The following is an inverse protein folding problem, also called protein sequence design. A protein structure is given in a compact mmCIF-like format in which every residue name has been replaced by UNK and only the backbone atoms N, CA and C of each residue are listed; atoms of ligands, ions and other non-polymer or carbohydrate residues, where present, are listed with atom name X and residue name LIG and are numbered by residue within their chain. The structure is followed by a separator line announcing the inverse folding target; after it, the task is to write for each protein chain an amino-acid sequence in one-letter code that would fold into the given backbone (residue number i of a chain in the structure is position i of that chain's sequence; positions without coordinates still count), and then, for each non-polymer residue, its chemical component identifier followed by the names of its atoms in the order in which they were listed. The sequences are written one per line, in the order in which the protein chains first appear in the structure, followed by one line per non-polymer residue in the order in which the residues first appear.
data_IF_454511667350
#
_entry.id   IF_454511667350
#
_cell.length_a   1.000
_cell.length_b   1.000
_cell.length_c   1.000
_cell.angle_alpha   90.00
_cell.angle_beta   90.00
_cell.angle_gamma   90.00
#
_symmetry.space_group_name_H-M   'P 1'
#
loop_
_entity.id
_entity.type
_entity.pdbx_description
1 polymer ?
#
# COMPACT_ATOMS: atom_id res chain seq x y z
N UNK A 1 12.85 45.61 25.43
CA UNK A 1 12.00 45.72 24.32
C UNK A 1 12.76 45.00 23.15
N UNK A 2 12.63 43.58 23.16
CA UNK A 2 11.69 42.79 22.96
C UNK A 2 10.62 42.96 21.81
N UNK A 3 10.63 42.34 20.57
CA UNK A 3 9.79 41.61 19.59
C UNK A 3 10.46 41.11 19.38
N UNK A 4 9.52 39.57 20.10
CA UNK A 4 9.36 37.85 19.51
C UNK A 4 8.62 38.03 18.02
N UNK A 5 9.21 37.73 17.06
CA UNK A 5 8.77 37.45 15.84
C UNK A 5 7.86 35.47 16.38
N UNK A 6 6.61 35.67 16.66
CA UNK A 6 6.01 34.24 16.71
C UNK A 6 6.28 33.61 15.60
N UNK A 7 6.81 32.63 15.36
CA UNK A 7 6.78 31.74 14.16
C UNK A 7 5.02 31.31 14.05
N UNK A 8 4.24 31.59 13.28
CA UNK A 8 3.61 31.33 12.82
C UNK A 8 2.91 29.38 12.63
N UNK A 9 2.09 28.18 13.66
CA UNK A 9 2.08 27.12 13.28
C UNK A 9 1.58 26.75 11.59
N UNK A 10 2.68 25.59 10.91
CA UNK A 10 2.69 25.20 10.14
C UNK A 10 1.58 24.28 10.32
N UNK A 11 0.24 24.48 9.38
CA UNK A 11 -0.77 23.56 9.56
C UNK A 11 -0.74 23.12 8.53
N UNK A 12 0.20 21.28 8.81
CA UNK A 12 0.37 20.48 7.77
C UNK A 12 -1.43 19.53 7.74
N UNK A 13 -1.84 19.78 6.57
CA UNK A 13 -3.27 19.22 6.04
C UNK A 13 -2.78 17.77 5.82
N UNK A 14 -2.86 17.17 5.93
CA UNK A 14 -1.94 15.70 5.57
C UNK A 14 -3.34 14.40 5.25
N UNK A 15 -3.17 14.58 4.10
CA UNK A 15 -3.84 13.23 3.10
C UNK A 15 -2.50 12.53 3.16
N UNK A 16 -2.47 11.22 2.41
CA UNK A 16 -1.79 10.20 2.55
C UNK A 16 -0.67 10.76 1.48
N UNK A 17 0.50 10.83 1.41
CA UNK A 17 0.98 11.53 -0.16
C UNK A 17 1.38 10.34 -0.23
N UNK A 18 1.49 10.08 -2.00
CA UNK A 18 2.29 8.66 -2.56
C UNK A 18 3.92 9.28 -2.59
N UNK A 19 4.68 8.41 -1.80
CA UNK A 19 5.99 9.06 -1.94
C UNK A 19 6.53 8.49 -3.45
N UNK A 20 6.12 9.29 -4.12
CA UNK A 20 6.61 9.73 -5.51
C UNK A 20 7.97 10.61 -5.75
N UNK A 21 8.95 9.52 -6.19
CA UNK A 21 9.81 9.95 -6.37
C UNK A 21 9.95 11.17 -7.48
N UNK A 22 10.66 12.39 -7.71
CA UNK A 22 11.39 13.24 -8.54
C UNK A 22 12.35 12.63 -9.46
N UNK A 23 11.75 13.43 -10.85
CA UNK A 23 12.57 12.81 -12.05
C UNK A 23 13.80 13.93 -11.80
N UNK A 24 15.55 12.90 -11.54
CA UNK A 24 16.74 13.77 -11.67
C UNK A 24 16.40 14.48 -13.39
N UNK A 25 16.80 15.75 -13.01
CA UNK A 25 16.87 16.71 -14.41
C UNK A 25 18.15 16.34 -14.91
N UNK A 26 18.75 15.13 -15.44
CA UNK A 26 20.09 14.73 -16.16
C UNK A 26 19.87 16.00 -17.23
N UNK A 27 20.56 16.61 -17.82
CA UNK A 27 21.07 17.28 -19.02
C UNK A 27 22.00 17.22 -19.86
N UNK A 28 21.36 15.80 -20.99
CA UNK A 28 21.77 15.46 -22.00
C UNK A 28 22.93 16.20 -23.73
N UNK A 29 23.16 17.01 -23.30
CA UNK A 29 24.03 17.51 -24.31
C UNK A 29 24.25 16.08 -25.58
N UNK A 30 24.07 17.08 -26.79
CA UNK A 30 24.15 15.87 -27.90
C UNK A 30 25.29 15.55 -28.44
N UNK A 31 25.96 14.54 -28.87
CA UNK A 31 27.20 14.08 -29.10
C UNK A 31 26.94 12.80 -30.28
N UNK A 32 26.52 13.02 -31.59
CA UNK A 32 26.61 12.41 -32.97
C UNK A 32 28.16 11.85 -33.48
N UNK A 33 28.80 10.56 -32.96
CA UNK A 33 29.68 10.08 -33.84
C UNK A 33 29.13 8.42 -34.15
N UNK A 34 29.21 8.04 -35.35
CA UNK A 34 28.80 6.95 -36.19
C UNK A 34 30.22 6.42 -35.84
N UNK A 35 30.20 4.64 -35.83
CA UNK A 35 31.52 3.81 -36.92
C UNK A 35 30.48 2.08 -36.73
N UNK A 36 30.81 2.01 -37.51
CA UNK A 36 30.51 0.09 -37.87
C UNK A 36 31.09 -0.59 -37.32
N UNK A 37 30.89 -1.85 -37.14
CA UNK A 37 31.48 -2.95 -37.66
C UNK A 37 30.99 -3.79 -37.41
N UNK A 38 30.70 -5.07 -38.03
CA UNK A 38 29.65 -5.79 -38.20
C UNK A 38 31.13 -7.47 -36.89
N UNK A 39 30.43 -8.49 -36.50
CA UNK A 39 30.45 -9.93 -36.96
C UNK A 39 29.29 -10.60 -36.04
N UNK A 40 29.10 -11.39 -37.29
CA UNK A 40 28.56 -12.85 -37.21
C UNK A 40 29.08 -13.97 -37.32
N UNK A 41 28.43 -14.79 -35.95
CA UNK A 41 29.22 -16.07 -36.24
C UNK A 41 28.23 -17.09 -35.40
N UNK A 42 26.96 -18.04 -35.80
CA UNK A 42 27.22 -19.38 -35.07
C UNK A 42 26.47 -19.64 -33.99
N UNK A 43 24.99 -19.95 -34.67
CA UNK A 43 24.24 -20.42 -33.71
C UNK A 43 25.27 -22.28 -33.69
N UNK A 44 25.35 -22.65 -32.58
CA UNK A 44 25.56 -24.18 -31.92
C UNK A 44 24.44 -24.32 -31.16
N UNK A 45 23.80 -24.92 -31.89
CA UNK A 45 22.35 -26.15 -30.86
C UNK A 45 23.19 -27.38 -30.42
N UNK A 46 23.36 -26.96 -29.33
CA UNK A 46 23.80 -28.61 -28.67
C UNK A 46 22.32 -28.90 -27.48
N UNK A 47 21.24 -29.62 -28.02
CA UNK A 47 20.51 -30.46 -27.30
C UNK A 47 20.59 -31.00 -25.81
N UNK A 48 20.62 -30.27 -24.83
CA UNK A 48 21.01 -30.99 -23.48
C UNK A 48 19.43 -30.89 -22.99
N UNK A 49 19.15 -32.39 -22.94
CA UNK A 49 18.11 -33.31 -22.29
C UNK A 49 18.74 -33.43 -20.78
N UNK A 50 18.20 -32.52 -19.88
CA UNK A 50 18.56 -32.26 -18.40
C UNK A 50 17.27 -33.03 -17.69
N UNK A 51 17.31 -34.44 -16.96
CA UNK A 51 16.29 -34.39 -15.87
C UNK A 51 15.99 -32.94 -14.92
N UNK A 52 14.80 -33.00 -14.92
CA UNK A 52 14.02 -31.72 -14.00
C UNK A 52 13.83 -33.04 -12.63
N UNK A 53 14.72 -32.76 -11.70
CA UNK A 53 15.09 -33.16 -10.30
C UNK A 53 14.92 -31.97 -9.51
N UNK A 54 13.95 -31.74 -8.55
CA UNK A 54 14.05 -30.56 -7.50
C UNK A 54 15.17 -30.63 -6.88
N UNK A 55 16.05 -29.31 -6.96
CA UNK A 55 17.47 -28.95 -6.09
C UNK A 55 17.10 -28.97 -5.13
N UNK A 56 17.69 -29.29 -3.81
CA UNK A 56 17.30 -29.24 -2.52
C UNK A 56 18.64 -27.97 -1.94
N UNK A 57 17.93 -26.75 -1.71
CA UNK A 57 17.92 -25.65 -1.12
C UNK A 57 19.62 -25.35 -0.85
N UNK A 58 20.31 -26.58 0.51
CA UNK A 58 22.05 -27.20 0.36
C UNK A 58 22.59 -27.08 -0.94
N UNK A 59 22.35 -27.55 -2.00
CA UNK A 59 22.33 -28.01 -3.39
C UNK A 59 22.45 -26.99 -3.95
N UNK A 60 21.33 -25.95 -4.12
CA UNK A 60 21.33 -24.62 -4.76
C UNK A 60 22.48 -23.93 -4.31
N UNK A 61 22.67 -23.74 -2.78
CA UNK A 61 23.54 -22.54 -2.55
C UNK A 61 24.31 -22.78 -2.19
N UNK A 62 25.26 -24.49 -2.78
CA UNK A 62 26.18 -24.74 -2.87
C UNK A 62 26.86 -24.26 -4.66
N UNK A 63 26.14 -24.53 -5.40
CA UNK A 63 26.18 -24.52 -6.69
C UNK A 63 25.94 -22.89 -7.16
N UNK A 64 25.62 -21.92 -6.38
CA UNK A 64 25.76 -20.45 -6.70
C UNK A 64 26.98 -19.78 -6.21
N UNK A 65 27.52 -20.52 -4.83
CA UNK A 65 29.20 -20.13 -4.65
C UNK A 65 29.87 -20.87 -5.18
N UNK A 66 29.63 -22.00 -6.21
CA UNK A 66 30.65 -22.32 -7.03
C UNK A 66 30.76 -21.45 -8.15
N UNK A 67 29.80 -21.21 -8.88
CA UNK A 67 29.03 -20.06 -9.83
C UNK A 67 30.36 -19.01 -9.71
N UNK A 68 29.88 -18.16 -8.44
CA UNK A 68 30.81 -17.00 -8.00
C UNK A 68 32.39 -17.36 -7.96
N UNK A 69 33.04 -18.71 -7.64
CA UNK A 69 33.91 -18.92 -7.64
C UNK A 69 34.93 -19.12 -8.68
N UNK A 70 33.81 -19.25 -9.86
CA UNK A 70 34.19 -19.31 -11.39
C UNK A 70 34.03 -18.00 -12.22
N UNK A 71 33.61 -16.91 -11.61
CA UNK A 71 33.80 -15.82 -11.86
C UNK A 71 34.87 -15.17 -12.30
N UNK A 72 35.20 -14.41 -12.80
CA UNK A 72 36.79 -13.38 -12.85
C UNK A 72 36.92 -12.68 -11.71
N UNK A 73 37.96 -12.91 -10.51
CA UNK A 73 37.62 -11.78 -9.75
C UNK A 73 37.85 -10.26 -9.61
N UNK A 74 38.07 -9.58 -11.09
CA UNK A 74 37.65 -8.17 -11.07
C UNK A 74 36.32 -8.03 -11.01
N UNK A 75 35.76 -8.66 -11.56
CA UNK A 75 34.04 -9.02 -11.85
C UNK A 75 33.33 -9.21 -10.59
N UNK A 76 33.63 -10.08 -9.76
CA UNK A 76 33.25 -10.38 -8.61
C UNK A 76 32.42 -9.33 -7.24
N UNK A 77 33.21 -8.44 -7.40
CA UNK A 77 32.61 -7.19 -6.31
C UNK A 77 31.38 -6.38 -6.99
N UNK A 78 31.83 -6.19 -8.66
CA UNK A 78 30.26 -5.86 -9.58
C UNK A 78 28.86 -6.67 -9.59
N UNK A 79 29.26 -8.34 -9.58
CA UNK A 79 28.42 -9.16 -9.58
C UNK A 79 27.54 -9.27 -8.19
N UNK A 80 28.48 -9.49 -7.32
CA UNK A 80 27.52 -9.61 -5.97
C UNK A 80 26.47 -8.00 -5.59
N UNK A 81 27.48 -7.05 -5.65
CA UNK A 81 26.61 -5.69 -5.48
C UNK A 81 24.95 -5.78 -6.54
N UNK A 82 25.60 -6.30 -7.97
CA UNK A 82 23.90 -6.03 -9.16
C UNK A 82 23.35 -7.76 -7.94
N UNK A 83 23.98 -8.82 -7.24
CA UNK A 83 23.09 -9.43 -6.84
C UNK A 83 22.00 -9.32 -5.80
N UNK A 84 22.49 -8.13 -5.23
CA UNK A 84 22.38 -7.61 -3.64
C UNK A 84 21.29 -6.45 -3.98
N UNK A 85 21.30 -5.55 -5.49
CA UNK A 85 20.47 -4.53 -5.75
C UNK A 85 19.40 -4.88 -7.04
N UNK A 86 19.56 -6.21 -7.84
CA UNK A 86 18.71 -6.34 -9.00
C UNK A 86 17.59 -6.85 -8.86
N UNK A 87 16.59 -6.70 -9.34
CA UNK A 87 15.06 -7.08 -9.42
C UNK A 87 14.49 -8.20 -10.00
N UNK A 88 15.79 -8.77 -11.20
CA UNK A 88 15.66 -9.89 -11.55
C UNK A 88 15.17 -11.22 -11.01
N UNK A 89 15.73 -10.99 -9.44
CA UNK A 89 14.89 -12.02 -8.83
C UNK A 89 13.27 -12.34 -8.12
N UNK A 90 12.75 -11.02 -8.51
CA UNK A 90 11.63 -11.09 -7.96
C UNK A 90 10.36 -11.69 -8.56
N UNK A 91 10.91 -12.25 -9.87
CA UNK A 91 10.45 -12.94 -10.98
C UNK A 91 10.53 -14.33 -10.15
N UNK A 92 11.56 -15.17 -9.57
CA UNK A 92 11.65 -16.11 -8.65
C UNK A 92 10.86 -16.09 -7.69
N UNK A 93 10.42 -15.06 -7.00
CA UNK A 93 10.32 -15.01 -5.77
C UNK A 93 8.64 -14.79 -5.75
N UNK A 94 7.91 -14.24 -7.23
CA UNK A 94 6.44 -13.46 -7.63
C UNK A 94 5.53 -14.86 -6.95
N UNK A 95 4.83 -14.59 -5.79
CA UNK A 95 4.12 -15.57 -5.22
C UNK A 95 2.94 -15.64 -5.92
N UNK A 96 2.37 -16.51 -5.73
CA UNK A 96 1.00 -17.08 -7.21
C UNK A 96 -0.29 -15.71 -5.87
N UNK A 97 -0.04 -15.45 -4.89
CA UNK A 97 -0.83 -14.52 -4.29
C UNK A 97 -0.59 -13.26 -4.49
N UNK A 98 0.54 -12.95 -5.07
CA UNK A 98 0.60 -11.30 -5.74
C UNK A 98 -0.22 -11.15 -7.16
N UNK A 99 0.16 -12.21 -7.90
CA UNK A 99 -0.32 -12.49 -9.30
C UNK A 99 -1.62 -12.64 -8.75
N UNK A 100 -2.48 -12.97 -8.02
CA UNK A 100 -3.40 -12.94 -7.80
C UNK A 100 -4.12 -11.25 -7.27
N UNK A 101 -3.30 -10.72 -6.67
CA UNK A 101 -4.31 -9.55 -5.91
C UNK A 101 -3.97 -8.71 -7.26
N UNK A 102 -2.44 -8.65 -8.40
CA UNK A 102 -3.08 -8.04 -9.06
C UNK A 102 -3.54 -8.15 -10.47
N UNK A 103 -4.07 -9.12 -10.52
CA UNK A 103 -5.68 -9.27 -11.47
C UNK A 103 -6.67 -9.45 -10.37
N UNK A 104 -6.99 -9.01 -9.06
CA UNK A 104 -7.75 -8.56 -8.77
C UNK A 104 -8.48 -6.78 -8.94
N UNK A 105 -6.88 -6.10 -8.95
CA UNK A 105 -6.70 -5.07 -8.99
C UNK A 105 -7.35 -4.34 -10.41
N UNK A 106 -6.65 -5.81 -11.72
CA UNK A 106 -7.48 -5.17 -13.47
C UNK A 106 -8.76 -5.43 -13.07
N UNK A 107 -9.15 -6.15 -12.65
CA UNK A 107 -10.89 -6.24 -12.41
C UNK A 107 -11.21 -5.27 -12.24
N UNK A 108 -10.88 -4.81 -10.95
CA UNK A 108 -11.95 -3.44 -10.02
C UNK A 108 -11.13 -2.26 -11.29
N UNK A 109 -10.07 -1.99 -12.12
CA UNK A 109 -10.14 -1.39 -12.94
C UNK A 109 -10.99 -1.16 -13.70
N UNK A 110 -11.32 -2.24 -14.25
CA UNK A 110 -12.52 -2.30 -15.46
C UNK A 110 -13.95 -2.20 -14.69
N UNK A 111 -14.24 -1.79 -13.75
CA UNK A 111 -15.23 -1.61 -13.23
C UNK A 111 -15.08 0.08 -12.50
N UNK A 112 -14.32 0.63 -12.68
CA UNK A 112 -14.00 1.65 -12.03
C UNK A 112 -13.95 2.92 -13.01
N UNK A 113 -13.87 4.12 -12.90
CA UNK A 113 -13.46 5.13 -13.26
C UNK A 113 -12.17 5.28 -13.31
N UNK A 114 -10.83 5.96 -13.93
CA UNK A 114 -9.73 6.27 -13.83
C UNK A 114 -9.17 6.90 -12.39
N UNK A 115 -10.07 8.11 -12.20
CA UNK A 115 -9.60 8.82 -11.12
C UNK A 115 -10.53 7.24 -9.63
N UNK A 116 -10.62 6.60 -9.92
CA UNK A 116 -10.91 5.27 -8.91
C UNK A 116 -12.13 5.96 -7.82
N UNK A 117 -12.77 7.03 -8.19
CA UNK A 117 -13.59 7.55 -6.84
C UNK A 117 -15.11 7.31 -7.53
N UNK A 118 -15.66 6.80 -6.67
CA UNK A 118 -17.38 6.80 -6.99
C UNK A 118 -18.25 8.04 -6.92
N UNK A 119 -19.31 8.44 -7.81
CA UNK A 119 -19.62 9.18 -7.71
C UNK A 119 -21.01 9.20 -6.13
N UNK A 120 -20.94 7.91 -5.78
CA UNK A 120 -21.29 7.72 -4.33
C UNK A 120 -20.77 8.64 -3.15
N UNK A 121 -19.40 8.62 -3.55
CA UNK A 121 -18.48 9.43 -2.55
C UNK A 121 -18.08 10.71 -2.43
N UNK A 122 -19.73 11.45 -2.17
CA UNK A 122 -19.41 12.49 -2.58
C UNK A 122 -18.64 13.48 -1.39
N UNK A 123 -18.40 13.03 -0.35
CA UNK A 123 -17.78 14.04 0.83
C UNK A 123 -16.90 13.86 0.19
N UNK A 124 -15.95 12.83 0.14
CA UNK A 124 -14.66 12.44 -0.45
C UNK A 124 -14.17 13.46 -1.25
N UNK A 125 -14.99 13.32 -2.25
CA UNK A 125 -15.07 14.12 -3.52
C UNK A 125 -14.57 15.59 -3.29
N UNK A 126 -15.74 16.26 -2.38
CA UNK A 126 -16.08 17.64 -1.76
C UNK A 126 -14.89 18.01 -1.22
N UNK A 127 -14.54 17.37 -0.17
CA UNK A 127 -12.69 17.32 0.72
C UNK A 127 -11.54 17.59 0.17
N UNK A 128 -11.85 17.01 -1.21
CA UNK A 128 -10.26 16.68 -2.08
C UNK A 128 -10.58 17.83 -2.85
N UNK A 129 -11.53 18.41 -3.27
CA UNK A 129 -11.56 19.69 -4.26
C UNK A 129 -11.47 21.14 -3.67
N UNK A 130 -11.44 20.86 -2.25
CA UNK A 130 -11.57 22.45 -0.90
C UNK A 130 -10.30 22.19 -0.57
N UNK A 131 -9.08 21.11 -1.39
CA UNK A 131 -7.49 21.01 -0.39
C UNK A 131 -6.87 22.26 -1.04
N UNK A 132 -5.92 22.94 -0.07
CA UNK A 132 -5.39 24.13 -0.39
C UNK A 132 -4.69 24.08 -1.91
N UNK A 133 -3.73 23.06 -1.40
CA UNK A 133 -2.79 22.89 -3.15
C UNK A 133 -3.86 21.67 -4.42
N UNK A 134 -3.83 21.74 -5.70
CA UNK A 134 -4.27 20.77 -6.37
C UNK A 134 -4.08 19.54 -6.02
N UNK A 135 -5.12 18.52 -5.97
CA UNK A 135 -4.76 17.14 -5.28
C UNK A 135 -5.69 16.10 -6.21
N UNK A 136 -5.19 15.39 -6.46
CA UNK A 136 -5.91 13.81 -7.32
C UNK A 136 -5.71 12.53 -6.54
N UNK A 137 -6.90 12.04 -6.84
CA UNK A 137 -7.30 10.56 -6.23
C UNK A 137 -6.18 9.18 -6.62
N UNK A 138 -5.71 8.51 -6.62
CA UNK A 138 -5.01 7.51 -6.96
C UNK A 138 -5.06 6.51 -6.19
N UNK A 139 -5.70 5.50 -6.45
CA UNK A 139 -5.50 4.17 -5.51
C UNK A 139 -4.33 3.18 -6.05
N UNK A 140 -3.77 3.16 -4.33
CA UNK A 140 -2.64 2.91 -4.45
C UNK A 140 -2.37 1.38 -4.91
N UNK A 141 -3.25 0.54 -4.38
CA UNK A 141 -4.08 -0.71 -4.81
C UNK A 141 -4.15 -1.24 -6.63
N UNK A 142 -4.75 -0.54 -6.83
CA UNK A 142 -4.92 -0.53 -8.12
C UNK A 142 -3.82 0.01 -9.19
N UNK A 143 -3.09 1.38 -9.09
CA UNK A 143 -2.14 1.76 -9.67
C UNK A 143 -0.51 2.17 -9.14
N UNK A 144 0.08 1.05 -8.94
CA UNK A 144 1.70 1.09 -8.67
C UNK A 144 2.41 2.44 -9.69
N UNK A 145 4.00 2.48 -9.27
CA UNK A 145 4.15 3.49 -9.48
C UNK A 145 4.25 3.65 -11.40
N UNK A 146 5.15 2.28 -11.46
CA UNK A 146 5.47 2.53 -12.77
C UNK A 146 4.10 1.97 -13.77
N UNK A 147 2.98 2.11 -13.31
CA UNK A 147 1.73 2.56 -14.32
C UNK A 147 1.33 3.69 -14.07
N UNK A 148 1.73 4.64 -12.81
CA UNK A 148 1.62 6.07 -12.92
C UNK A 148 2.42 7.00 -14.32
N UNK A 149 3.75 6.65 -13.77
CA UNK A 149 4.28 6.75 -14.98
C UNK A 149 4.02 6.68 -16.82
N UNK A 150 3.59 5.11 -17.08
CA UNK A 150 2.80 4.93 -17.81
C UNK A 150 1.60 5.77 -18.43
N UNK A 151 0.99 6.39 -17.85
CA UNK A 151 -0.23 7.04 -17.91
C UNK A 151 0.44 8.30 -18.13
N UNK A 152 1.13 9.00 -17.29
CA UNK A 152 1.64 9.65 -17.38
C UNK A 152 2.69 10.07 -18.26
N UNK A 153 3.34 9.49 -19.45
CA UNK A 153 3.88 9.02 -20.62
C UNK A 153 2.88 9.19 -21.96
N UNK A 154 1.79 8.22 -21.74
CA UNK A 154 0.49 8.27 -22.31
C UNK A 154 -0.24 9.85 -22.64
N UNK A 155 0.07 10.47 -21.88
CA UNK A 155 -0.94 12.04 -21.23
C UNK A 155 -2.20 11.98 -20.94
N UNK A 156 -2.40 10.50 -20.37
CA UNK A 156 -3.74 10.59 -19.59
C UNK A 156 -3.88 10.99 -18.31
N UNK A 157 -2.37 11.43 -17.23
CA UNK A 157 -2.03 11.38 -16.38
C UNK A 157 -1.10 12.83 -16.21
N UNK A 158 -1.21 13.39 -15.21
CA UNK A 158 0.41 14.31 -15.16
C UNK A 158 0.08 14.41 -13.81
N UNK A 159 1.70 14.67 -13.64
CA UNK A 159 2.14 14.38 -12.01
C UNK A 159 2.14 15.68 -11.35
N UNK A 160 2.05 17.10 -12.65
CA UNK A 160 2.37 18.75 -12.05
C UNK A 160 0.70 19.36 -12.75
N UNK A 161 0.43 20.34 -12.12
CA UNK A 161 -0.16 21.40 -12.27
C UNK A 161 0.40 22.38 -12.66
N UNK A 162 -0.19 23.17 -13.88
CA UNK A 162 0.06 24.84 -14.54
C UNK A 162 -0.07 25.75 -13.48
N UNK A 163 1.04 26.44 -12.64
CA UNK A 163 0.56 27.96 -11.77
C UNK A 163 -0.11 29.13 -12.75
N UNK A 164 0.20 29.11 -13.71
CA UNK A 164 -0.39 29.72 -14.28
C UNK A 164 -0.79 29.29 -15.53
N UNK A 165 -2.28 28.69 -16.83
CA UNK A 165 -2.93 27.88 -17.69
C UNK A 165 -1.80 28.28 -18.59
N UNK A 166 -1.22 27.43 -19.42
CA UNK A 166 -1.03 27.86 -20.40
C UNK A 166 0.51 28.06 -20.43
N UNK A 167 0.96 28.48 -19.40
CA UNK A 167 2.43 28.25 -19.35
C UNK A 167 3.35 27.32 -18.92
N UNK A 168 5.05 27.02 -18.69
CA UNK A 168 6.06 25.85 -18.24
C UNK A 168 5.93 26.43 -16.68
N UNK A 169 5.03 26.96 -16.13
CA UNK A 169 5.20 27.19 -14.39
C UNK A 169 4.36 26.17 -14.22
N UNK A 170 5.25 24.98 -13.27
CA UNK A 170 4.17 23.86 -12.60
C UNK A 170 5.13 23.74 -11.56
N UNK A 171 3.58 23.36 -10.93
CA UNK A 171 3.93 22.56 -9.06
C UNK A 171 3.58 21.57 -9.23
N UNK A 172 4.02 20.31 -8.42
CA UNK A 172 3.55 19.23 -8.27
C UNK A 172 1.89 19.02 -7.82
N UNK A 173 1.09 18.24 -8.06
CA UNK A 173 0.11 17.79 -7.41
C UNK A 173 0.27 17.30 -6.13
N UNK A 174 -1.08 17.32 -5.51
CA UNK A 174 -1.20 16.33 -4.14
C UNK A 174 -1.43 14.75 -4.96
N UNK A 175 -1.10 13.86 -3.76
CA UNK A 175 -1.52 12.61 -4.56
C UNK A 175 -1.86 12.06 -3.19
N UNK A 176 -3.25 11.19 -2.85
CA UNK A 176 -4.15 10.55 -1.98
C UNK A 176 -4.71 9.78 -2.73
N UNK A 177 -4.52 8.57 -1.42
CA UNK A 177 -4.87 7.24 -1.64
C UNK A 177 -5.62 6.54 -0.77
N UNK A 178 -6.72 5.87 -0.61
CA UNK A 178 -7.23 5.44 0.32
C UNK A 178 -7.32 4.34 0.54
N UNK A 179 -6.42 3.14 -0.13
CA UNK A 179 -6.29 2.13 -0.15
C UNK A 179 -4.53 1.49 0.17
N UNK A 180 -4.19 0.25 0.91
CA UNK A 180 -3.31 -0.05 0.65
C UNK A 180 -2.36 -0.35 -0.55
N UNK A 181 -1.14 -0.28 -0.84
CA UNK A 181 -0.56 -0.69 -2.31
C UNK A 181 -0.42 -3.01 -1.66
N UNK A 182 0.15 -3.01 -2.69
CA UNK A 182 0.27 -4.54 -2.53
C UNK A 182 1.43 -4.40 -1.56
N UNK A 183 2.65 -3.72 -1.99
CA UNK A 183 3.43 -3.93 -0.67
C UNK A 183 3.38 -3.26 0.52
N UNK A 184 2.44 -2.63 0.89
CA UNK A 184 1.79 -2.47 1.99
C UNK A 184 0.89 -3.46 2.87
N UNK A 185 0.46 -4.34 2.12
CA UNK A 185 -0.29 -5.47 2.33
C UNK A 185 0.74 -6.26 2.84
N UNK A 186 1.36 -6.39 1.84
CA UNK A 186 2.57 -7.35 2.40
C UNK A 186 3.78 -7.52 3.59
N UNK A 187 4.12 -6.30 3.69
CA UNK A 187 4.36 -5.61 4.92
C UNK A 187 3.59 -5.99 6.43
N UNK A 188 2.51 -5.25 6.01
CA UNK A 188 1.02 -5.66 7.19
C UNK A 188 1.13 -7.40 7.37
N UNK A 189 0.65 -8.09 6.31
CA UNK A 189 0.59 -9.83 6.78
C UNK A 189 1.63 -10.30 6.96
N UNK A 190 2.73 -9.90 6.26
CA UNK A 190 3.76 -10.69 6.38
C UNK A 190 4.85 -10.10 7.83
N UNK A 191 4.92 -8.87 7.60
CA UNK A 191 5.93 -8.63 8.91
C UNK A 191 5.58 -7.95 10.20
N UNK A 192 4.23 -7.03 9.83
CA UNK A 192 3.80 -6.92 11.42
C UNK A 192 2.71 -7.58 11.95
N UNK A 193 1.44 -8.22 11.28
CA UNK A 193 0.79 -8.94 12.08
C UNK A 193 1.64 -10.34 12.44
N UNK A 194 0.91 -11.03 13.51
CA UNK A 194 1.18 -12.68 14.08
C UNK A 194 0.53 -13.06 12.85
N UNK A 195 1.00 -14.46 13.67
CA UNK A 195 0.30 -15.65 12.74
C UNK A 195 -1.62 -15.90 13.27
N UNK A 196 -2.33 -16.21 12.12
CA UNK A 196 -3.39 -15.35 12.61
C UNK A 196 -4.72 -16.72 12.75
N UNK A 197 -4.15 -18.28 12.20
CA UNK A 197 -4.82 -19.42 12.90
C UNK A 197 -5.95 -19.26 13.44
N UNK A 198 -6.63 -19.18 13.63
CA UNK A 198 -8.05 -19.31 14.61
C UNK A 198 -8.37 -18.31 15.24
N UNK A 199 -8.23 -16.64 13.91
CA UNK A 199 -8.14 -15.43 14.49
C UNK A 199 -9.29 -14.92 13.64
N UNK A 200 -10.13 -13.98 13.92
CA UNK A 200 -10.73 -13.24 13.64
C UNK A 200 -10.45 -11.66 13.13
N UNK A 201 -10.16 -11.24 11.89
CA UNK A 201 -9.78 -10.42 11.81
C UNK A 201 -11.11 -8.86 11.13
N UNK A 202 -10.97 -7.88 11.22
CA UNK A 202 -11.70 -7.00 10.93
C UNK A 202 -11.30 -5.82 10.31
N UNK A 203 -11.84 -5.50 8.79
CA UNK A 203 -11.51 -4.13 8.16
C UNK A 203 -12.43 -3.16 8.07
N UNK A 204 -12.32 -1.79 9.11
CA UNK A 204 -13.07 -0.73 8.84
C UNK A 204 -13.48 0.23 8.26
N UNK A 205 -14.25 0.09 7.34
CA UNK A 205 -14.47 1.31 6.13
C UNK A 205 -13.17 0.14 4.80
N UNK A 206 -13.95 -1.22 4.08
CA UNK A 206 -13.43 -1.55 3.57
C UNK A 206 -12.92 -1.01 2.42
N UNK A 207 -13.78 -0.36 1.69
CA UNK A 207 -13.78 -0.03 0.56
C UNK A 207 -13.88 -0.46 -0.53
N UNK A 208 -12.95 -0.73 -0.98
CA UNK A 208 -12.23 -1.51 -2.51
C UNK A 208 -11.99 -3.31 -1.77
N UNK A 209 -12.03 -3.62 -0.82
CA UNK A 209 -11.76 -4.66 0.26
C UNK A 209 -10.19 -5.62 -0.26
N UNK A 210 -9.31 -4.15 -0.26
CA UNK A 210 -7.68 -4.78 -0.74
C UNK A 210 -7.44 -5.18 0.45
N UNK A 211 -7.73 -4.89 2.07
CA UNK A 211 -6.95 -5.81 3.09
C UNK A 211 -8.12 -7.13 3.02
N UNK A 212 -9.25 -7.05 2.88
CA UNK A 212 -9.92 -8.55 2.98
C UNK A 212 -9.24 -9.51 1.77
N UNK A 213 -8.49 -9.07 0.69
CA UNK A 213 -8.14 -9.83 -0.38
C UNK A 213 -6.92 -10.54 -0.41
N UNK A 214 -6.06 -9.05 1.05
CA UNK A 214 -4.28 -9.62 1.20
C UNK A 214 -4.37 -10.50 2.05
N UNK A 215 -5.74 -10.63 3.01
CA UNK A 215 -5.58 -11.36 4.69
C UNK A 215 -6.41 -12.71 3.90
N UNK A 216 -6.94 -12.82 2.92
CA UNK A 216 -7.05 -13.67 1.95
C UNK A 216 -5.65 -14.93 1.71
N UNK A 217 -5.35 -14.06 1.18
CA UNK A 217 -4.35 -14.60 0.20
C UNK A 217 -2.44 -14.93 1.08
N UNK A 218 -2.80 -13.79 1.72
CA UNK A 218 -1.57 -14.03 2.70
C UNK A 218 -1.61 -14.45 4.50
N UNK A 219 -2.51 -14.56 4.57
CA UNK A 219 -3.23 -15.16 6.06
C UNK A 219 -3.61 -16.57 6.50
N UNK A 220 -3.48 -16.89 7.29
CA UNK A 220 -4.30 -18.24 7.85
C UNK A 220 -5.58 -17.93 8.54
N UNK A 221 -5.73 -16.43 8.61
CA UNK A 221 -6.83 -15.98 8.80
C UNK A 221 -8.44 -16.73 9.32
N UNK A 222 -9.12 -16.89 9.97
CA UNK A 222 -9.97 -17.85 10.09
C UNK A 222 -11.31 -17.07 9.79
N UNK A 223 -11.61 -16.01 9.71
CA UNK A 223 -12.66 -15.38 9.02
C UNK A 223 -12.20 -13.81 9.06
N UNK A 224 -11.92 -13.27 7.74
CA UNK A 224 -12.13 -11.77 7.76
C UNK A 224 -13.35 -10.55 7.44
N UNK A 225 -13.39 -9.93 8.01
CA UNK A 225 -14.68 -8.75 7.91
C UNK A 225 -14.33 -7.87 7.24
N UNK A 226 -15.61 -7.01 6.25
CA UNK A 226 -15.20 -6.02 5.76
C UNK A 226 -16.41 -5.38 6.57
N UNK A 227 -16.10 -4.36 7.03
CA UNK A 227 -17.39 -3.41 7.26
C UNK A 227 -17.27 -2.26 6.15
N UNK A 228 -18.30 -1.73 5.29
CA UNK A 228 -18.25 -0.79 4.69
C UNK A 228 -19.46 0.03 4.57
N UNK A 229 -19.51 1.14 4.60
CA UNK A 229 -21.14 1.91 4.61
C UNK A 229 -21.40 2.05 3.22
N UNK A 230 -20.62 1.84 2.26
CA UNK A 230 -21.14 2.39 0.42
C UNK A 230 -21.71 1.08 0.24
N UNK A 231 -23.25 1.08 -0.17
CA UNK A 231 -23.35 -0.32 -0.76
C UNK A 231 -22.61 -0.54 -1.84
N UNK A 232 -22.13 0.56 -2.92
CA UNK A 232 -21.48 -0.10 -4.27
C UNK A 232 -20.06 -1.02 -4.03
N UNK A 233 -19.41 0.33 -3.12
CA UNK A 233 -18.30 -0.75 -2.63
C UNK A 233 -18.31 -2.23 -2.37
N UNK A 234 -19.28 -2.24 -1.50
CA UNK A 234 -19.49 -3.76 -1.31
C UNK A 234 -19.93 -4.88 -2.19
N UNK A 235 -20.74 -3.95 -3.71
CA UNK A 235 -21.32 -4.94 -4.88
C UNK A 235 -19.93 -5.28 -5.45
N UNK A 236 -18.66 -4.52 -5.40
CA UNK A 236 -17.69 -4.44 -6.11
C UNK A 236 -16.93 -5.85 -5.39
N UNK A 237 -16.99 -5.61 -4.01
CA UNK A 237 -15.83 -7.14 -3.06
C UNK A 237 -16.69 -8.17 -3.30
N UNK A 238 -18.21 -8.14 -3.22
CA UNK A 238 -18.75 -9.22 -3.59
C UNK A 238 -18.98 -9.74 -5.04
N UNK A 239 -18.39 -8.95 -5.91
CA UNK A 239 -17.90 -9.59 -7.39
C UNK A 239 -16.75 -9.93 -6.96
N UNK A 240 -15.77 -9.60 -6.86
CA UNK A 240 -14.09 -10.28 -6.52
C UNK A 240 -14.46 -11.22 -5.60
N UNK A 241 -15.20 -11.66 -4.34
CA UNK A 241 -15.67 -12.83 -3.58
C UNK A 241 -15.71 -13.79 -4.35
N UNK A 242 -16.85 -13.49 -4.99
CA UNK A 242 -17.23 -14.33 -5.82
C UNK A 242 -16.68 -14.92 -7.36
N UNK A 243 -15.81 -14.24 -7.70
CA UNK A 243 -15.06 -14.51 -8.78
C UNK A 243 -13.86 -15.13 -8.30
N UNK A 244 -13.27 -15.00 -7.22
CA UNK A 244 -12.09 -15.48 -6.64
C UNK A 244 -12.35 -16.75 -5.60
N UNK A 245 -13.45 -16.92 -5.61
CA UNK A 245 -14.08 -17.67 -4.30
C UNK A 245 -13.70 -17.68 -2.75
N UNK A 246 -13.62 -16.47 -2.58
CA UNK A 246 -13.22 -16.22 -1.10
C UNK A 246 -13.94 -16.44 -0.08
N UNK A 247 -15.42 -16.69 -0.08
CA UNK A 247 -16.38 -16.63 0.44
C UNK A 247 -16.58 -17.74 1.50
N UNK A 248 -15.22 -18.44 1.66
CA UNK A 248 -15.42 -19.32 3.11
C UNK A 248 -14.78 -18.99 3.68
N UNK A 249 -14.04 -17.35 3.98
CA UNK A 249 -13.67 -16.89 4.61
C UNK A 249 -13.90 -15.26 4.74
N UNK A 250 -13.74 -14.99 3.94
CA UNK A 250 -14.43 -12.96 3.41
C UNK A 250 -16.03 -13.18 3.95
N UNK A 251 -16.11 -12.13 4.55
CA UNK A 251 -17.70 -11.83 4.54
C UNK A 251 -17.53 -10.10 4.69
N UNK A 252 -18.57 -9.54 3.84
CA UNK A 252 -18.48 -7.61 4.03
C UNK A 252 -19.73 -7.66 4.40
N UNK A 253 -19.55 -7.02 4.98
CA UNK A 253 -20.93 -6.28 5.62
C UNK A 253 -21.35 -4.75 5.38
N UNK A 254 -22.78 -4.56 4.47
CA UNK A 254 -23.05 -3.14 4.32
C UNK A 254 -23.62 -2.50 5.52
N UNK A 255 -22.57 -1.98 6.60
CA UNK A 255 -22.83 -1.34 7.62
C UNK A 255 -22.55 -0.40 8.09
N UNK A 256 -22.89 0.28 8.83
CA UNK A 256 -22.05 1.80 9.84
C UNK A 256 -21.58 1.21 11.22
N UNK A 257 -20.21 0.96 10.90
CA UNK A 257 -19.98 0.33 11.98
C UNK A 257 -19.70 0.73 13.72
N UNK A 258 -20.70 1.91 14.25
CA UNK A 258 -21.15 2.55 14.28
C UNK A 258 -22.24 1.32 15.44
N UNK A 259 -22.62 0.11 14.38
CA UNK A 259 -23.67 -0.74 14.76
C UNK A 259 -22.92 -2.30 14.55
N UNK A 260 -22.04 -2.15 14.80
CA UNK A 260 -21.39 -3.70 14.79
C UNK A 260 -20.28 -3.88 16.10
N UNK A 261 -21.25 -3.08 16.98
CA UNK A 261 -19.79 -3.48 18.58
C UNK A 261 -19.86 -4.65 19.15
N UNK A 262 -20.67 -5.90 18.71
CA UNK A 262 -20.59 -7.52 18.80
C UNK A 262 -19.14 -7.60 18.42
N UNK A 263 -19.04 -7.72 16.76
CA UNK A 263 -18.31 -7.48 15.76
C UNK A 263 -16.65 -6.93 16.26
N UNK A 264 -16.89 -6.11 16.91
CA UNK A 264 -15.72 -5.30 17.14
C UNK A 264 -14.92 -5.96 18.85
N UNK A 265 -15.96 -6.24 19.54
CA UNK A 265 -15.52 -6.40 20.83
C UNK A 265 -14.66 -8.26 20.63
N UNK A 266 -15.35 -8.83 19.32
CA UNK A 266 -15.33 -10.38 19.66
C UNK A 266 -13.74 -10.57 18.06
N UNK A 267 -13.57 -9.20 18.06
CA UNK A 267 -12.15 -9.29 17.23
C UNK A 267 -10.83 -9.59 17.50
N UNK A 268 -10.04 -10.15 17.03
CA UNK A 268 -8.28 -10.67 17.46
C UNK A 268 -7.73 -9.20 17.07
N UNK A 269 -7.73 -8.79 15.75
CA UNK A 269 -7.44 -7.83 14.90
C UNK A 269 -7.88 -6.93 13.88
N UNK A 270 -8.14 -5.43 14.52
CA UNK A 270 -8.90 -4.43 13.76
C UNK A 270 -7.84 -3.66 12.69
N UNK A 271 -8.33 -3.56 11.49
CA UNK A 271 -7.44 -2.68 10.68
C UNK A 271 -8.26 -1.30 10.13
N UNK A 272 -7.81 0.29 10.52
CA UNK A 272 -8.58 1.25 9.96
C UNK A 272 -7.80 1.82 9.13
N UNK A 273 -7.70 2.14 7.54
CA UNK A 273 -6.96 2.63 6.86
C UNK A 273 -7.65 4.20 6.27
N UNK A 274 -7.04 4.78 6.95
CA UNK A 274 -7.75 6.68 6.26
C UNK A 274 -9.14 6.16 6.77
N UNK A 275 -10.35 5.75 7.42
CA UNK A 275 -11.42 5.23 7.15
C UNK A 275 -12.42 6.17 7.27
N UNK A 276 -11.72 7.43 8.11
CA UNK A 276 -13.00 8.87 8.20
C UNK A 276 -13.09 10.15 8.07
N UNK A 277 -11.33 10.27 7.95
CA UNK A 277 -11.37 11.94 7.84
C UNK A 277 -11.30 12.14 6.44
N UNK A 278 -11.75 11.43 5.16
CA UNK A 278 -12.19 12.34 3.47
C UNK A 278 -14.08 11.54 4.13
N UNK A 279 -14.24 10.67 5.17
CA UNK A 279 -16.06 10.03 4.38
C UNK A 279 -17.16 10.80 5.28
N UNK A 280 -16.76 11.28 6.49
CA UNK A 280 -17.75 11.62 7.59
C UNK A 280 -17.05 13.22 8.17
N UNK A 281 -17.74 13.98 8.32
CA UNK A 281 -17.80 15.44 9.33
C UNK A 281 -17.12 14.99 10.64
N UNK A 282 -16.64 16.40 11.39
CA UNK A 282 -15.70 16.10 12.87
C UNK A 282 -16.44 15.34 13.69
N UNK A 283 -18.26 15.94 14.02
CA UNK A 283 -18.92 14.78 14.81
C UNK A 283 -19.33 13.71 14.55
N UNK A 284 -19.43 13.58 13.20
CA UNK A 284 -19.30 11.74 12.91
C UNK A 284 -18.29 11.00 13.05
N UNK A 285 -16.73 11.72 12.88
CA UNK A 285 -15.70 10.77 13.24
C UNK A 285 -15.19 11.03 14.50
N UNK A 286 -15.67 11.96 15.53
CA UNK A 286 -15.45 12.00 16.71
C UNK A 286 -16.71 11.02 17.18
N UNK A 287 -17.89 10.49 17.19
CA UNK A 287 -18.71 9.43 17.36
C UNK A 287 -17.83 8.08 17.01
N UNK A 288 -17.94 7.90 15.52
CA UNK A 288 -17.11 6.78 15.19
C UNK A 288 -16.03 6.00 16.10
N UNK A 289 -14.74 7.33 16.18
CA UNK A 289 -14.07 6.58 17.43
C UNK A 289 -14.01 6.76 18.73
N UNK A 290 -15.31 7.59 19.27
CA UNK A 290 -15.35 7.40 20.45
C UNK A 290 -16.46 5.47 20.52
N UNK A 291 -17.22 5.48 19.72
CA UNK A 291 -17.56 3.67 19.41
C UNK A 291 -16.64 2.90 19.44
N UNK A 292 -15.66 3.18 18.44
CA UNK A 292 -14.84 2.15 18.36
C UNK A 292 -13.93 1.63 19.32
N UNK A 293 -13.61 3.03 20.32
CA UNK A 293 -12.57 2.91 21.50
C UNK A 293 -13.28 1.86 22.60
N UNK A 294 -15.11 2.22 22.88
CA UNK A 294 -15.77 1.93 23.65
C UNK A 294 -15.88 0.22 23.27
N UNK A 295 -15.58 -0.27 22.05
CA UNK A 295 -16.51 -1.61 21.63
C UNK A 295 -14.70 -2.41 21.48
N UNK A 296 -13.58 -1.68 20.81
CA UNK A 296 -12.51 -2.43 20.88
C UNK A 296 -11.67 -2.42 22.17
N UNK A 297 -12.00 -3.77 23.28
CA UNK A 297 -11.52 -3.75 24.21
C UNK A 297 -11.13 -5.39 24.66
N UNK A 298 -10.88 -6.10 23.56
CA UNK A 298 -10.53 -7.30 24.00
C UNK A 298 -8.88 -7.18 24.41
N UNK A 299 -8.39 -7.65 25.42
CA UNK A 299 -7.18 -8.07 25.39
C UNK A 299 -6.09 -8.76 24.75
N UNK A 300 -5.07 -8.04 25.00
CA UNK A 300 -4.23 -8.64 23.71
C UNK A 300 -4.90 -8.60 22.11
N UNK A 301 -5.63 -8.19 21.46
CA UNK A 301 -5.96 -8.32 20.43
C UNK A 301 -5.00 -6.44 19.62
N UNK A 302 -5.25 -6.75 18.81
CA UNK A 302 -4.63 -6.00 17.52
C UNK A 302 -5.58 -4.87 17.55
N UNK A 303 -4.56 -3.52 17.55
CA UNK A 303 -5.39 -2.35 16.46
C UNK A 303 -4.45 -1.76 15.39
N UNK A 304 -4.33 -1.81 14.26
CA UNK A 304 -3.50 -1.66 13.00
C UNK A 304 -4.30 -0.14 12.39
N UNK A 305 -3.60 1.41 12.65
CA UNK A 305 -3.96 2.41 11.95
C UNK A 305 -3.17 3.09 11.23
N UNK A 306 -3.70 3.70 9.93
CA UNK A 306 -3.27 4.61 9.37
C UNK A 306 -4.06 5.79 9.00
N UNK A 307 -3.49 6.73 9.27
CA UNK A 307 -2.28 7.04 10.24
C UNK A 307 -2.09 6.44 11.77
N UNK A 308 -1.47 7.29 12.40
CA UNK A 308 -1.09 7.03 14.19
C UNK A 308 -2.70 7.16 14.38
N UNK A 309 -2.90 6.95 15.41
CA UNK A 309 -4.45 7.57 16.67
C UNK A 309 -4.25 9.11 17.40
N UNK A 310 -2.81 9.13 17.57
CA UNK A 310 -2.29 10.33 18.19
C UNK A 310 -2.85 11.69 16.71
N UNK A 311 -2.61 11.15 15.42
CA UNK A 311 -2.65 12.19 14.14
C UNK A 311 -4.05 12.16 13.91
N UNK A 312 -4.90 10.75 14.02
CA UNK A 312 -6.28 10.87 13.53
C UNK A 312 -7.42 11.37 14.79
N UNK A 313 -6.90 11.59 16.07
CA UNK A 313 -7.74 11.94 17.51
C UNK A 313 -7.39 13.36 17.31
N UNK A 314 -6.14 13.79 17.11
CA UNK A 314 -5.68 15.35 17.41
C UNK A 314 -6.64 16.34 17.23
N UNK A 315 -7.40 16.16 16.09
CA UNK A 315 -8.36 17.43 15.50
C UNK A 315 -9.22 17.00 15.72
N UNK A 316 -9.72 15.60 16.55
CA UNK A 316 -11.02 15.29 17.08
C UNK A 316 -10.95 15.96 18.33
N UNK A 317 -12.81 16.50 18.64
CA UNK A 317 -13.13 16.75 19.99
C UNK A 317 -13.64 15.24 20.78
N UNK A 318 -12.86 14.49 20.83
CA UNK A 318 -13.02 13.19 21.89
C UNK A 318 -12.28 13.09 23.29
N UNK A 319 -13.36 12.40 24.00
CA UNK A 319 -12.57 11.87 25.55
C UNK A 319 -11.81 10.99 25.87
N UNK A 320 -11.27 10.25 24.20
CA UNK A 320 -10.64 9.31 23.89
C UNK A 320 -8.95 9.12 24.90
N UNK A 321 -8.84 8.32 26.09
CA UNK A 321 -7.76 8.22 26.57
C UNK A 321 -7.00 7.21 25.85
N UNK A 322 -5.60 7.13 25.21
CA UNK A 322 -4.96 6.39 24.39
C UNK A 322 -4.12 5.41 25.49
N UNK A 323 -3.90 5.92 26.93
CA UNK A 323 -3.22 5.29 27.50
C UNK A 323 -3.29 4.22 28.55
N UNK A 324 -4.45 3.88 28.78
CA UNK A 324 -5.28 3.36 29.64
C UNK A 324 -6.14 2.32 28.39
N UNK A 325 -5.98 2.68 27.24
CA UNK A 325 -6.58 1.57 25.87
C UNK A 325 -5.74 0.76 25.50
N UNK A 326 -5.08 1.72 25.00
CA UNK A 326 -3.93 1.15 23.50
C UNK A 326 -2.18 1.55 24.04
N UNK A 327 -1.15 0.39 23.70
CA UNK A 327 -0.15 0.58 23.99
C UNK A 327 0.00 0.52 22.17
N UNK A 328 1.05 1.26 22.14
CA UNK A 328 2.17 1.30 20.47
C UNK A 328 3.05 0.22 20.38
N UNK A 329 2.86 -0.60 19.59
CA UNK A 329 4.17 -1.75 19.06
C UNK A 329 5.19 -1.00 18.32
N UNK A 330 6.41 -1.44 18.46
CA UNK A 330 7.41 -0.24 17.38
C UNK A 330 7.79 -1.42 16.40
N UNK A 331 7.37 -1.03 15.38
CA UNK A 331 7.57 -1.99 14.15
C UNK A 331 9.41 -1.58 13.62
N UNK A 332 9.82 -2.90 13.33
CA UNK A 332 11.08 -2.93 12.37
C UNK A 332 11.00 -2.71 10.77
N UNK A 333 11.11 -1.50 10.37
CA UNK A 333 11.01 -1.13 8.98
C UNK A 333 12.23 -1.78 8.24
N UNK A 334 13.50 -1.81 8.92
CA UNK A 334 14.99 -1.66 8.60
C UNK A 334 15.41 -3.48 8.24
N UNK A 335 14.23 -4.11 9.10
CA UNK A 335 14.53 -5.57 8.39
C UNK A 335 14.22 -6.63 7.25
N UNK A 336 12.72 -5.30 6.90
CA UNK A 336 11.99 -5.95 6.18
C UNK A 336 11.46 -6.12 4.63
N UNK A 337 12.24 -4.91 4.07
CA UNK A 337 12.07 -4.55 2.65
C UNK A 337 13.57 -4.32 2.03
N UNK A 338 13.14 -4.26 0.95
CA UNK A 338 14.37 -3.51 -0.44
C UNK A 338 14.84 -2.26 -0.25
N UNK A 339 15.77 -2.13 -0.83
CA UNK A 339 16.49 -0.69 -0.75
C UNK A 339 15.68 0.94 -1.77
N UNK A 340 14.51 0.04 -2.54
CA UNK A 340 13.96 0.77 -3.14
C UNK A 340 12.29 1.60 -2.41
N UNK A 341 12.24 0.78 -1.55
CA UNK A 341 10.81 0.82 -0.74
C UNK A 341 10.35 2.16 -0.12
N UNK A 342 8.80 2.34 -0.47
CA UNK A 342 8.47 3.95 -0.18
C UNK A 342 8.40 3.34 1.53
N UNK A 343 9.62 4.11 1.66
CA UNK A 343 9.76 4.25 3.72
C UNK A 343 8.80 4.89 4.11
N UNK A 344 8.27 5.90 4.00
CA UNK A 344 7.63 7.01 4.05
C UNK A 344 6.14 6.77 4.66
N UNK A 345 5.34 5.77 3.11
CA UNK A 345 4.12 5.03 3.05
C UNK A 345 4.20 3.99 4.12
N UNK A 346 4.80 3.04 5.01
CA UNK A 346 4.94 2.10 5.54
C UNK A 346 4.93 2.79 6.78
N UNK A 347 5.99 3.45 7.13
CA UNK A 347 6.10 4.55 8.40
C UNK A 347 4.97 5.49 8.65
N UNK A 348 3.41 5.02 8.09
CA UNK A 348 2.66 5.31 8.11
C UNK A 348 1.48 4.61 8.96
N UNK A 349 1.98 3.29 8.76
CA UNK A 349 1.61 2.24 9.79
C UNK A 349 1.66 2.08 11.13
N UNK A 350 0.83 2.06 12.03
CA UNK A 350 0.81 2.07 13.42
C UNK A 350 0.19 1.15 13.55
N UNK A 351 1.26 -0.14 14.84
CA UNK A 351 0.26 -1.23 15.50
C UNK A 351 0.35 -0.97 17.07
N UNK A 352 -0.82 -1.40 17.46
CA UNK A 352 -1.21 -1.14 18.89
C UNK A 352 -1.89 -2.49 19.49
N UNK A 353 -1.27 -2.81 20.55
CA UNK A 353 -1.99 -4.07 21.26
C UNK A 353 -2.95 -2.73 22.64
N UNK A 354 -4.39 -3.83 22.63
CA UNK A 354 -5.09 -3.53 23.58
C UNK A 354 -4.86 -3.80 24.73
N UNK A 355 -4.73 -3.12 25.93
CA UNK A 355 -4.78 -3.03 27.21
C UNK A 355 -5.61 -3.83 28.06
#
# INVERSE_FOLDING_TARGET
MDYTERGAPRNSKTGRGLGISEPSEELHEGGVRSRDSSCACAVRTESCAAACGDMEFCAARRTILQLLGTVVPADRPALLQWMRTTRDFDEFTQDNNDIMLKNIADDLRNCLPLETMLSSEHLALQKIQQQPKPTVHVDAFLYDEDFIDSLCEEGKMSRNYCMVCGSHQTAPLGFISHSFSLMELKFIYHHVLPDLSGKVLVDVGSRLGTVLFGGYLYSSAEQLYGVELNGDFCQLQEMVIKKYQFNDRIKVLHADICTQGSLLQNADVVIMNNVFEYFLNEAEQARAWEYISHNVRKQGSLLLTVPSLEESLSVLQTNIQLSPWVKEVPLNYDECLPEDTDREALEQIHLYEIL
#
